data_IF_712718192219
#
_entry.id   IF_712718192219
#
_cell.length_a   1.000
_cell.length_b   1.000
_cell.length_c   1.000
_cell.angle_alpha   90.00
_cell.angle_beta   90.00
_cell.angle_gamma   90.00
#
_symmetry.space_group_name_H-M   'P 1'
#
loop_
_entity.id
_entity.type
_entity.pdbx_description
1 polymer ?
#
# COMPACT_ATOMS: atom_id res chain seq x y z
N UNK A 1 1.79 28.38 -17.38
CA UNK A 1 1.16 27.52 -16.60
C UNK A 1 1.78 26.08 -17.14
N UNK A 2 2.14 24.69 -16.42
CA UNK A 2 2.81 24.02 -16.71
C UNK A 2 1.20 23.09 -16.85
N UNK A 3 1.12 22.62 -18.14
CA UNK A 3 -0.49 21.68 -18.22
C UNK A 3 -0.44 20.72 -17.51
N UNK A 4 -1.33 20.32 -16.61
CA UNK A 4 -1.93 19.36 -15.40
C UNK A 4 -2.32 18.44 -16.18
N UNK A 5 -1.10 17.24 -16.35
CA UNK A 5 -2.44 15.93 -16.78
C UNK A 5 -3.38 15.12 -15.69
N UNK A 6 -4.44 15.05 -16.57
CA UNK A 6 -5.28 14.28 -15.30
C UNK A 6 -4.88 12.83 -15.30
N UNK A 7 -4.78 12.51 -13.64
CA UNK A 7 -4.03 11.21 -13.65
C UNK A 7 -5.01 9.81 -13.55
N UNK A 8 -4.73 8.97 -14.13
CA UNK A 8 -5.34 7.51 -14.09
C UNK A 8 -5.88 7.69 -12.85
N UNK A 9 -6.48 6.49 -12.58
CA UNK A 9 -6.75 6.00 -11.31
C UNK A 9 -5.96 4.91 -10.69
N UNK A 10 -5.23 4.51 -12.06
CA UNK A 10 -3.63 3.21 -11.90
C UNK A 10 -2.45 3.85 -11.04
N UNK A 11 -2.61 5.46 -11.43
CA UNK A 11 -1.86 5.90 -11.28
C UNK A 11 -1.99 6.77 -9.59
N UNK A 12 -2.92 6.92 -9.29
CA UNK A 12 -3.23 7.34 -8.07
C UNK A 12 -2.90 6.23 -6.90
N UNK A 13 -3.15 5.24 -7.29
CA UNK A 13 -3.38 4.31 -6.81
C UNK A 13 -1.63 3.43 -6.24
N UNK A 14 -0.78 3.84 -7.18
CA UNK A 14 0.53 3.33 -7.21
C UNK A 14 0.91 5.16 -6.60
N UNK A 15 0.74 6.01 -6.73
CA UNK A 15 1.13 7.56 -5.81
C UNK A 15 0.52 6.87 -3.97
N UNK A 16 -0.50 6.41 -3.77
CA UNK A 16 -1.02 6.36 -2.71
C UNK A 16 -0.57 5.16 -2.09
N UNK A 17 0.08 4.18 -2.47
CA UNK A 17 0.92 2.98 -1.66
C UNK A 17 0.22 1.60 -1.88
N UNK A 18 -0.39 2.02 -2.72
CA UNK A 18 -0.82 0.68 -3.68
C UNK A 18 -2.76 0.30 -2.89
N UNK A 19 -2.93 -1.01 -2.83
CA UNK A 19 -4.10 -1.79 -1.94
C UNK A 19 -3.59 -2.20 -0.90
N UNK A 20 -4.26 -1.97 0.32
CA UNK A 20 -4.24 -2.34 1.45
C UNK A 20 -4.37 -4.04 1.39
N UNK A 21 -3.48 -5.21 1.48
CA UNK A 21 -4.40 -6.40 1.72
C UNK A 21 -5.23 -6.63 3.31
N UNK A 22 -5.91 -7.63 2.61
CA UNK A 22 -6.87 -7.91 3.87
C UNK A 22 -5.82 -8.66 5.10
N UNK A 23 -6.39 -8.15 6.54
CA UNK A 23 -5.93 -8.44 7.29
C UNK A 23 -4.13 -7.76 7.73
N UNK A 24 -4.35 -6.91 6.81
CA UNK A 24 -3.27 -5.56 7.07
C UNK A 24 -3.54 -4.68 8.54
N UNK A 25 -2.98 -4.25 9.51
CA UNK A 25 -3.54 -4.03 10.35
C UNK A 25 -2.21 -2.67 10.16
N UNK A 26 -1.29 -2.86 9.88
CA UNK A 26 0.01 -1.30 9.66
C UNK A 26 0.35 -1.66 8.34
N UNK A 27 -0.12 -1.12 7.51
CA UNK A 27 0.69 -1.07 5.59
C UNK A 27 1.27 0.08 5.90
N UNK A 28 2.38 -0.23 5.05
CA UNK A 28 3.77 0.79 4.89
C UNK A 28 3.08 1.34 3.45
N UNK A 29 2.34 2.40 3.01
CA UNK A 29 1.98 2.65 1.66
C UNK A 29 3.54 3.19 0.66
N UNK A 30 4.56 3.57 0.95
CA UNK A 30 5.86 3.81 0.82
C UNK A 30 6.49 2.75 0.19
N UNK A 31 6.84 1.25 1.25
CA UNK A 31 7.36 0.25 0.67
C UNK A 31 6.23 -1.07 0.53
N UNK A 32 5.14 -0.51 0.30
CA UNK A 32 3.84 -1.24 -0.24
C UNK A 32 3.64 -2.96 0.69
N UNK A 33 4.26 -2.93 1.79
CA UNK A 33 4.29 -4.13 2.59
C UNK A 33 3.59 -3.89 3.74
N UNK A 34 2.88 -5.21 4.24
CA UNK A 34 2.11 -4.76 5.45
C UNK A 34 3.58 -5.02 6.56
N UNK A 35 3.36 -4.39 7.75
CA UNK A 35 4.25 -4.28 9.08
C UNK A 35 3.75 -5.80 10.37
N UNK A 36 2.10 -5.70 9.76
CA UNK A 36 1.53 -5.86 11.46
C UNK A 36 0.30 -6.58 10.65
N UNK A 37 -0.17 -7.90 10.63
CA UNK A 37 -0.71 -8.70 10.72
C UNK A 37 -2.21 -8.91 11.45
N UNK A 38 -3.61 -9.25 11.50
CA UNK A 38 -4.03 -9.61 12.07
C UNK A 38 -3.82 -11.42 12.61
N UNK A 39 -4.73 -12.01 13.64
CA UNK A 39 -4.13 -13.11 13.99
C UNK A 39 -4.69 -14.07 12.67
N UNK A 40 -5.72 -14.11 12.00
CA UNK A 40 -5.96 -14.93 10.48
C UNK A 40 -4.81 -14.71 9.63
N UNK A 41 -3.90 -13.60 9.66
CA UNK A 41 -2.98 -13.52 8.70
C UNK A 41 -1.73 -13.00 9.20
N UNK A 42 -1.54 -13.94 10.26
CA UNK A 42 -0.47 -13.72 11.01
C UNK A 42 1.42 -14.10 10.71
N UNK A 43 0.97 -15.19 9.74
CA UNK A 43 1.80 -16.15 8.43
C UNK A 43 2.62 -15.48 7.49
N UNK A 44 1.40 -14.11 7.13
CA UNK A 44 2.03 -13.55 6.13
C UNK A 44 3.17 -12.59 6.28
N UNK A 45 3.60 -12.08 5.20
CA UNK A 45 4.93 -12.03 5.19
C UNK A 45 4.81 -10.24 5.42
N UNK A 46 6.10 -9.80 6.68
CA UNK A 46 6.55 -8.26 7.04
C UNK A 46 7.39 -7.63 6.76
N UNK A 47 7.03 -6.39 6.26
CA UNK A 47 8.04 -5.99 5.93
C UNK A 47 9.32 -5.65 7.02
N UNK A 48 10.48 -6.21 6.69
CA UNK A 48 11.82 -5.78 6.85
C UNK A 48 12.03 -4.58 7.07
N UNK A 49 12.68 -3.98 8.23
CA UNK A 49 13.19 -2.46 8.61
C UNK A 49 14.11 -1.98 7.45
#
# INVERSE_FOLDING_TARGET
>A
MKNLKKLKKSDLKTIKGGIVPIGCLNWNPKLRCCRTWDEEHYNNPVCEI
#
